data_IF_297826829439
#
_entry.id   IF_297826829439
#
_cell.length_a   1.000
_cell.length_b   1.000
_cell.length_c   1.000
_cell.angle_alpha   90.00
_cell.angle_beta   90.00
_cell.angle_gamma   90.00
#
_symmetry.space_group_name_H-M   'P 1'
#
loop_
_entity.id
_entity.type
_entity.pdbx_description
1 polymer ?
#
# COMPACT_ATOMS: atom_id res chain seq x y z
N UNK A 1 -3.99 15.99 -7.33
CA UNK A 1 -3.79 14.12 -7.23
C UNK A 1 -4.71 13.19 -5.86
N UNK A 2 -6.11 12.91 -6.01
CA UNK A 2 -6.57 12.66 -5.15
C UNK A 2 -7.17 10.86 -5.07
N UNK A 3 -5.96 9.88 -3.72
CA UNK A 3 -6.05 8.98 -4.16
C UNK A 3 -7.15 8.45 -3.08
N UNK A 4 -8.01 8.02 -3.70
CA UNK A 4 -9.31 7.47 -2.81
C UNK A 4 -8.77 5.93 -2.61
N UNK A 5 -8.92 6.11 -1.33
CA UNK A 5 -8.47 4.65 -0.53
C UNK A 5 -9.93 3.98 0.51
N UNK A 6 -10.91 2.85 -0.21
CA UNK A 6 -11.76 1.97 0.35
C UNK A 6 -11.51 1.14 1.48
N UNK A 7 -11.72 1.47 2.53
CA UNK A 7 -10.58 0.74 3.83
C UNK A 7 -11.73 -0.52 4.26
N UNK A 8 -10.95 -1.51 2.81
CA UNK A 8 -11.23 -3.46 3.63
C UNK A 8 -10.25 -3.25 5.05
N UNK A 9 -10.62 -3.80 6.05
CA UNK A 9 -9.74 -3.35 7.18
C UNK A 9 -8.34 -4.50 7.21
N UNK A 10 -7.92 -4.78 6.36
CA UNK A 10 -7.04 -5.04 5.74
C UNK A 10 -5.55 -4.94 4.70
N UNK A 11 -6.56 -4.06 3.53
CA UNK A 11 -6.22 -4.36 2.31
C UNK A 11 -6.04 -2.91 1.77
N UNK A 12 -5.50 -2.46 1.20
CA UNK A 12 -5.57 -0.89 0.32
C UNK A 12 -5.43 -1.36 -0.83
N UNK A 13 -6.72 -0.95 -1.30
CA UNK A 13 -6.76 -0.50 -3.06
C UNK A 13 -6.45 0.50 -3.57
N UNK A 14 -5.14 0.66 -4.26
CA UNK A 14 -4.01 1.23 -5.14
C UNK A 14 -4.53 1.90 -6.87
N UNK A 15 -5.02 2.94 -6.74
CA UNK A 15 -4.74 2.80 -8.47
C UNK A 15 -3.76 4.35 -8.65
N UNK A 16 -2.77 3.99 -9.82
CA UNK A 16 -1.85 5.39 -10.61
C UNK A 16 -1.67 4.61 -11.63
N UNK A 17 -1.79 5.85 -12.35
CA UNK A 17 -0.83 5.84 -13.88
C UNK A 17 0.19 4.72 -14.12
N UNK A 18 -0.06 4.00 -15.11
CA UNK A 18 1.16 3.38 -15.54
C UNK A 18 2.91 3.86 -15.09
N UNK A 19 3.50 3.47 -14.31
CA UNK A 19 4.96 3.60 -13.75
C UNK A 19 5.50 2.79 -13.91
N UNK A 20 6.55 1.73 -13.87
CA UNK A 20 7.30 1.07 -13.93
C UNK A 20 8.12 0.83 -12.42
N UNK A 21 8.44 2.37 -12.03
CA UNK A 21 8.91 2.28 -10.21
C UNK A 21 7.65 2.30 -9.30
N UNK A 22 6.82 2.18 -10.15
CA UNK A 22 5.61 2.08 -8.66
C UNK A 22 5.09 0.75 -8.95
N UNK A 23 4.69 0.45 -10.08
CA UNK A 23 4.48 -0.94 -10.21
C UNK A 23 5.56 -2.14 -9.30
N UNK A 24 6.99 -1.77 -9.74
CA UNK A 24 8.11 -2.34 -8.90
C UNK A 24 7.71 -2.38 -7.54
N UNK A 25 7.43 -1.05 -6.70
CA UNK A 25 6.81 -0.94 -5.29
C UNK A 25 6.05 -1.48 -4.96
N UNK A 26 4.77 -1.86 -5.91
CA UNK A 26 3.55 -2.48 -4.91
C UNK A 26 4.07 -4.34 -5.70
N UNK A 27 4.90 -4.60 -6.14
CA UNK A 27 5.36 -6.14 -6.36
C UNK A 27 6.34 -6.79 -5.26
N UNK A 28 7.30 -5.42 -4.61
CA UNK A 28 7.85 -5.59 -3.39
C UNK A 28 6.97 -5.79 -1.93
N UNK A 29 5.75 -5.85 -2.26
CA UNK A 29 4.92 -6.18 -1.04
C UNK A 29 4.31 -7.57 -1.27
N UNK A 30 4.76 -8.50 0.13
CA UNK A 30 4.33 -9.69 -0.21
C UNK A 30 2.50 -9.73 0.06
N UNK A 31 2.25 -10.64 -1.06
CA UNK A 31 0.73 -11.08 -0.68
C UNK A 31 -0.10 -9.63 -1.72
N UNK A 32 0.59 -8.79 -2.40
CA UNK A 32 0.16 -7.73 -3.56
C UNK A 32 -0.68 -8.39 -4.49
N UNK A 33 -2.12 -8.04 -4.54
CA UNK A 33 -3.16 -8.74 -6.02
C UNK A 33 -3.23 -7.80 -7.06
N UNK A 34 -3.36 -8.16 -8.32
CA UNK A 34 -4.07 -7.17 -9.04
C UNK A 34 -5.47 -7.08 -8.92
N UNK A 35 -5.95 -6.16 -8.97
CA UNK A 35 -7.91 -6.97 -9.43
C UNK A 35 -7.87 -6.32 -10.69
N UNK A 36 -8.54 -6.67 -11.43
CA UNK A 36 -8.95 -6.49 -12.75
C UNK A 36 -10.22 -6.09 -13.34
N UNK A 37 -10.95 -5.98 -12.24
CA UNK A 37 -12.59 -5.20 -12.43
C UNK A 37 -12.41 -3.72 -12.06
N UNK A 38 -11.50 -3.69 -10.78
CA UNK A 38 -11.35 -2.35 -10.33
C UNK A 38 -10.31 -1.35 -11.37
N UNK A 39 -9.20 -2.40 -11.86
CA UNK A 39 -7.96 -2.13 -12.11
C UNK A 39 -7.01 -1.20 -10.94
N UNK A 40 -7.07 -2.02 -10.32
CA UNK A 40 -6.77 -1.19 -8.42
C UNK A 40 -5.70 -2.93 -8.25
N UNK A 41 -4.48 -1.94 -7.60
CA UNK A 41 -3.72 -2.94 -7.00
C UNK A 41 -4.30 -3.25 -5.46
N UNK A 42 -4.77 -4.53 -4.99
CA UNK A 42 -4.79 -4.64 -3.10
C UNK A 42 -3.27 -4.78 -2.82
N UNK A 43 -3.20 -4.11 -1.91
CA UNK A 43 -1.86 -4.64 -1.26
C UNK A 43 -2.24 -4.76 0.26
N UNK A 44 -2.04 -5.65 1.13
CA UNK A 44 -1.97 -5.93 2.48
C UNK A 44 -1.24 -5.15 2.74
N UNK A 45 -2.57 -4.44 4.12
CA UNK A 45 -1.84 -3.59 5.22
C UNK A 45 -1.32 -4.19 6.69
N UNK A 46 -0.22 -4.69 6.85
CA UNK A 46 0.10 -5.11 7.93
C UNK A 46 0.13 -4.34 8.23
N UNK A 47 -0.15 -4.07 9.93
CA UNK A 47 -0.13 -3.34 10.94
C UNK A 47 1.31 -3.76 11.58
N UNK A 48 1.76 -2.83 11.02
CA UNK A 48 3.07 -2.78 11.74
C UNK A 48 3.21 -1.65 12.72
N UNK A 49 2.94 -2.44 14.11
CA UNK A 49 3.23 -1.91 15.18
C UNK A 49 4.62 -2.13 15.93
N UNK A 50 5.09 -1.16 15.29
CA UNK A 50 6.72 -0.50 15.91
C UNK A 50 7.05 0.84 14.71
N UNK A 51 6.54 1.88 15.27
CA UNK A 51 7.01 2.47 15.83
C UNK A 51 7.48 3.09 16.93
N UNK A 52 8.76 2.20 17.63
CA UNK A 52 9.52 2.71 18.47
C UNK A 52 10.06 4.34 18.25
N UNK A 53 9.76 4.99 18.68
CA UNK A 53 9.87 6.30 19.00
C UNK A 53 11.61 6.32 19.02
N UNK A 54 12.80 7.53 18.02
CA UNK A 54 13.70 7.24 18.68
C UNK A 54 13.79 8.10 19.66
N UNK A 55 14.25 7.78 21.54
CA UNK A 55 13.93 8.63 22.23
C UNK A 55 15.29 9.63 21.97
N UNK A 56 14.59 11.02 21.97
CA UNK A 56 14.99 11.93 22.11
C UNK A 56 15.89 12.26 23.15
N UNK A 57 17.08 11.86 23.15
CA UNK A 57 17.73 11.96 24.34
C UNK A 57 18.75 13.27 24.47
N UNK A 58 18.23 14.08 25.35
CA UNK A 58 18.29 15.70 25.41
C UNK A 58 18.42 15.33 27.10
#
# INVERSE_FOLDING_TARGET
MTVNVPKHENELAVSFDYSQERIAKVKSRKGHKWNLNDKTWNIPIGVTIYMKSPKSSG
#
